data_IF_544100706578
#
_entry.id   IF_544100706578
#
_cell.length_a   1.000
_cell.length_b   1.000
_cell.length_c   1.000
_cell.angle_alpha   90.00
_cell.angle_beta   90.00
_cell.angle_gamma   90.00
#
_symmetry.space_group_name_H-M   'P 1'
#
loop_
_entity.id
_entity.type
_entity.pdbx_description
1 polymer ?
#
# COMPACT_ATOMS: atom_id res chain seq x y z
N UNK A 1 -39.06 17.66 -13.18
CA UNK A 1 -38.01 18.24 -12.21
C UNK A 1 -37.06 17.79 -11.10
N UNK A 2 -36.06 18.77 -11.40
CA UNK A 2 -35.07 18.27 -10.83
C UNK A 2 -34.62 18.62 -9.49
N UNK A 3 -34.48 17.50 -8.30
CA UNK A 3 -34.23 18.05 -7.24
C UNK A 3 -33.57 18.91 -6.70
N UNK A 4 -33.88 20.13 -6.00
CA UNK A 4 -32.92 20.93 -5.40
C UNK A 4 -31.99 20.95 -4.74
N UNK A 5 -30.79 21.25 -4.98
CA UNK A 5 -29.15 21.04 -4.95
C UNK A 5 -28.90 22.14 -3.73
N UNK A 6 -27.95 21.70 -3.23
CA UNK A 6 -27.41 22.74 -1.79
C UNK A 6 -26.22 22.46 -1.85
N UNK A 7 -24.86 23.65 -1.97
CA UNK A 7 -23.57 23.29 -1.85
C UNK A 7 -23.32 23.55 -0.54
N UNK A 8 -22.90 22.87 0.12
CA UNK A 8 -22.27 22.81 1.55
C UNK A 8 -20.66 22.55 1.72
N UNK A 9 -20.00 23.89 1.92
CA UNK A 9 -18.67 23.66 2.21
C UNK A 9 -18.34 23.13 4.24
N UNK A 10 -17.57 22.33 3.68
CA UNK A 10 -17.52 21.60 5.16
C UNK A 10 -15.56 21.62 5.48
N UNK A 11 -15.31 22.51 6.74
CA UNK A 11 -14.29 22.70 6.88
C UNK A 11 -13.74 20.96 7.86
N UNK A 12 -13.20 20.66 7.49
CA UNK A 12 -12.57 19.47 8.03
C UNK A 12 -11.48 19.94 8.61
N UNK A 13 -11.12 19.93 10.38
CA UNK A 13 -9.17 19.84 10.76
C UNK A 13 -8.53 19.20 9.77
N UNK A 14 -7.28 19.74 9.26
CA UNK A 14 -6.20 19.15 8.96
C UNK A 14 -4.81 18.74 9.83
N UNK A 15 -4.58 17.48 10.05
CA UNK A 15 -3.37 17.75 10.51
C UNK A 15 -1.89 16.62 9.18
N UNK A 16 -2.18 17.53 8.57
CA UNK A 16 -1.19 17.18 7.16
C UNK A 16 0.45 17.49 7.79
N UNK A 17 0.83 16.66 7.71
CA UNK A 17 2.73 16.27 8.27
C UNK A 17 3.73 17.25 6.69
N UNK A 18 3.93 17.82 7.27
CA UNK A 18 4.78 18.91 6.43
C UNK A 18 5.60 18.18 5.68
N UNK A 19 6.28 17.20 5.81
CA UNK A 19 7.72 15.91 5.11
C UNK A 19 7.11 14.88 6.06
N UNK A 20 5.93 13.87 4.69
CA UNK A 20 5.92 12.91 5.45
C UNK A 20 7.17 11.61 4.73
N UNK A 21 7.66 12.04 3.57
CA UNK A 21 9.00 11.11 3.83
C UNK A 21 9.64 11.31 4.60
N UNK A 22 10.28 12.23 4.98
CA UNK A 22 10.85 12.28 5.98
C UNK A 22 10.32 11.78 7.36
N UNK A 23 9.12 11.89 8.15
CA UNK A 23 8.38 11.05 8.97
C UNK A 23 8.75 10.05 8.94
N UNK A 24 7.85 9.28 7.61
CA UNK A 24 8.51 7.66 7.13
C UNK A 24 9.49 7.17 7.36
N UNK A 25 10.35 7.83 6.57
CA UNK A 25 11.73 7.40 7.37
C UNK A 25 12.33 7.14 8.17
N UNK A 26 12.25 7.92 9.23
CA UNK A 26 12.80 7.86 10.71
C UNK A 26 12.06 7.29 11.27
N UNK A 27 10.66 6.83 11.10
CA UNK A 27 10.06 6.00 11.46
C UNK A 27 10.10 4.99 11.54
N UNK A 28 9.99 4.47 10.21
CA UNK A 28 10.30 2.98 9.40
C UNK A 28 11.75 2.57 10.01
N UNK A 29 12.83 3.60 10.07
CA UNK A 29 14.27 3.24 10.54
C UNK A 29 14.34 3.25 12.07
N UNK A 30 14.04 3.79 12.98
CA UNK A 30 13.69 2.93 14.32
C UNK A 30 13.15 2.23 14.84
N UNK A 31 11.48 1.92 13.84
CA UNK A 31 11.26 0.33 13.53
C UNK A 31 11.73 -0.31 13.39
N UNK A 32 12.85 -0.22 12.21
CA UNK A 32 13.53 -1.65 11.98
C UNK A 32 15.24 -1.45 12.78
N UNK A 33 15.18 -0.54 13.78
CA UNK A 33 16.41 -0.61 14.35
C UNK A 33 17.29 -2.26 15.07
N UNK A 34 16.35 -2.67 15.56
CA UNK A 34 16.43 -4.42 15.93
C UNK A 34 16.43 -5.11 15.10
N UNK A 35 16.03 -4.66 13.95
CA UNK A 35 16.13 -6.27 12.86
C UNK A 35 16.99 -5.93 11.98
N UNK A 36 17.26 -7.60 11.25
CA UNK A 36 18.42 -7.70 10.53
C UNK A 36 17.66 -7.99 9.43
N UNK A 37 17.95 -6.21 8.56
CA UNK A 37 17.20 -6.74 7.57
C UNK A 37 18.27 -7.00 5.76
N UNK A 38 18.89 -6.98 6.26
CA UNK A 38 20.73 -7.67 5.69
C UNK A 38 20.04 -8.74 4.39
N UNK A 39 20.04 -8.41 3.22
CA UNK A 39 20.01 -9.68 2.27
C UNK A 39 18.10 -9.71 1.76
N UNK A 40 17.45 -9.59 2.78
CA UNK A 40 16.11 -9.86 2.81
C UNK A 40 14.85 -9.10 1.48
N UNK A 41 14.76 -9.91 0.86
CA UNK A 41 13.33 -9.93 -0.05
C UNK A 41 12.29 -9.12 0.88
N UNK A 42 11.88 -8.19 0.51
CA UNK A 42 10.84 -7.14 1.42
C UNK A 42 9.95 -6.71 0.37
N UNK A 43 8.72 -7.25 0.35
CA UNK A 43 7.82 -7.23 -0.68
C UNK A 43 7.49 -5.32 0.05
N UNK A 44 6.96 -4.12 -1.02
CA UNK A 44 5.98 -3.11 -0.02
C UNK A 44 4.68 -3.12 -1.10
N UNK A 45 4.00 -3.15 -0.04
CA UNK A 45 2.51 -3.22 -0.91
C UNK A 45 1.94 -1.83 -1.16
N UNK A 46 1.69 -1.58 -2.68
CA UNK A 46 1.50 -0.36 -2.99
C UNK A 46 -0.25 -0.41 -2.55
N UNK A 47 -0.53 0.78 -1.89
CA UNK A 47 -1.88 0.87 -2.19
C UNK A 47 -1.79 1.96 -3.11
N UNK A 48 -3.60 2.19 -3.77
CA UNK A 48 -4.79 2.89 -4.62
C UNK A 48 -4.46 4.23 -4.55
N UNK A 49 -6.09 4.39 -4.39
CA UNK A 49 -6.23 5.92 -4.72
C UNK A 49 -6.66 6.41 -3.14
N UNK A 50 -6.39 8.14 -2.78
CA UNK A 50 -6.94 8.58 -1.78
C UNK A 50 -5.56 8.52 -0.75
N UNK A 51 -4.15 8.42 -1.28
CA UNK A 51 -2.80 8.74 -0.20
C UNK A 51 -2.17 9.73 -0.95
N UNK A 52 -2.16 10.84 -0.10
CA UNK A 52 -1.94 11.74 -0.60
C UNK A 52 -0.21 11.43 -0.80
N UNK A 53 0.70 12.35 -1.63
CA UNK A 53 2.42 11.96 -1.83
C UNK A 53 2.82 10.88 -1.68
N UNK A 54 1.76 9.39 -2.02
CA UNK A 54 1.94 8.35 -1.99
C UNK A 54 3.22 7.70 -2.66
N UNK A 55 3.84 8.54 -4.05
CA UNK A 55 4.98 7.85 -4.63
C UNK A 55 6.61 8.64 -3.80
N UNK A 56 6.26 9.17 -3.11
CA UNK A 56 7.34 10.10 -2.27
C UNK A 56 7.34 9.02 -0.45
N UNK A 57 6.04 8.93 0.00
CA UNK A 57 5.97 8.09 1.03
C UNK A 57 6.94 6.76 0.49
N UNK A 58 6.26 6.20 -0.49
CA UNK A 58 6.52 4.50 -1.36
C UNK A 58 8.05 4.61 -1.35
N UNK A 59 8.66 6.18 -2.16
CA UNK A 59 10.15 6.06 -2.53
C UNK A 59 11.10 6.16 -0.94
N UNK A 60 10.56 6.86 -0.13
CA UNK A 60 11.40 6.78 1.39
C UNK A 60 11.37 5.28 2.26
N UNK A 61 10.47 4.67 2.02
CA UNK A 61 9.82 3.45 2.63
C UNK A 61 11.27 2.68 2.00
N UNK A 62 11.07 2.52 0.55
CA UNK A 62 12.31 1.53 -0.38
C UNK A 62 13.84 2.05 -0.23
N UNK A 63 14.03 3.64 0.09
CA UNK A 63 15.42 4.45 0.20
C UNK A 63 15.48 3.48 1.70
N UNK A 64 14.69 3.91 3.04
CA UNK A 64 14.95 3.00 4.42
C UNK A 64 15.56 1.87 4.14
N UNK A 65 14.82 0.86 3.15
CA UNK A 65 15.11 -0.38 3.27
C UNK A 65 16.43 -0.92 3.18
N UNK A 66 16.93 -0.20 1.45
CA UNK A 66 17.91 -0.41 1.28
C UNK A 66 19.19 0.07 1.69
N UNK A 67 18.62 0.92 2.36
CA UNK A 67 19.76 2.05 3.43
C UNK A 67 20.61 0.44 4.26
N UNK A 68 19.23 -0.26 4.87
CA UNK A 68 19.28 -1.11 6.09
C UNK A 68 19.92 -2.17 5.10
N UNK A 69 20.05 -2.38 3.98
CA UNK A 69 21.21 -3.35 3.34
C UNK A 69 19.41 -4.55 2.40
N UNK A 70 18.27 -4.45 2.75
CA UNK A 70 17.33 -4.79 2.04
C UNK A 70 17.46 -4.83 0.49
N UNK A 71 16.27 -6.07 0.22
CA UNK A 71 16.06 -6.13 -1.06
C UNK A 71 14.59 -6.11 -1.25
N UNK A 72 14.38 -4.70 -1.13
CA UNK A 72 12.67 -4.73 -1.60
C UNK A 72 12.21 -4.53 -3.07
N UNK A 73 11.17 -4.77 -3.23
CA UNK A 73 10.29 -4.60 -4.12
C UNK A 73 9.05 -4.17 -4.06
N UNK A 74 8.19 -3.58 -5.45
CA UNK A 74 6.69 -2.91 -5.09
C UNK A 74 5.87 -4.25 -5.47
N UNK A 75 4.93 -4.57 -5.18
CA UNK A 75 3.63 -5.40 -5.21
C UNK A 75 2.95 -4.26 -5.52
N UNK A 76 1.67 -4.43 -6.03
CA UNK A 76 0.29 -3.81 -6.02
C UNK A 76 -0.68 -4.39 -4.99
N UNK A 77 -1.10 -3.52 -4.12
CA UNK A 77 -2.12 -3.55 -3.25
C UNK A 77 -3.15 -3.49 -2.92
N UNK A 78 -3.58 -3.03 -4.27
CA UNK A 78 -5.19 -2.32 -4.37
C UNK A 78 -6.41 -3.28 -5.06
N UNK A 79 -6.48 -4.71 -4.18
CA UNK A 79 -7.58 -5.69 -4.97
C UNK A 79 -8.32 -5.46 -6.50
N UNK A 80 -9.27 -5.14 -6.78
CA UNK A 80 -10.13 -5.02 -7.81
C UNK A 80 -9.46 -3.71 -9.04
N UNK A 81 -8.82 -2.77 -8.51
CA UNK A 81 -8.53 -1.65 -8.84
C UNK A 81 -7.41 -2.19 -10.34
N UNK A 82 -7.24 -1.23 -11.40
CA UNK A 82 -6.57 -1.73 -12.38
C UNK A 82 -7.32 -2.29 -13.07
N UNK A 83 -8.88 -2.84 -13.25
CA UNK A 83 -9.49 -3.61 -13.99
C UNK A 83 -9.12 -4.96 -13.55
N UNK A 84 -8.82 -4.97 -12.03
CA UNK A 84 -8.35 -6.56 -11.69
C UNK A 84 -7.27 -7.33 -12.45
N UNK A 85 -6.38 -6.88 -13.31
CA UNK A 85 -5.25 -7.15 -14.00
C UNK A 85 -3.84 -6.95 -13.91
N UNK A 86 -2.81 -7.48 -13.83
CA UNK A 86 -1.10 -7.00 -12.99
C UNK A 86 -1.24 -5.93 -14.30
N UNK A 87 -1.19 -5.66 -15.67
CA UNK A 87 -1.33 -4.73 -16.35
C UNK A 87 -1.68 -3.28 -16.16
N UNK A 88 -3.30 -3.40 -15.80
CA UNK A 88 -3.95 -2.12 -15.24
C UNK A 88 -3.42 -1.72 -14.10
N UNK A 89 -3.13 -2.30 -12.92
CA UNK A 89 -2.30 -2.03 -12.01
C UNK A 89 -0.89 -1.28 -12.03
N UNK A 90 -0.27 -1.89 -12.78
CA UNK A 90 1.13 -1.32 -13.15
C UNK A 90 0.84 0.19 -14.03
N UNK A 91 -0.36 0.43 -14.57
CA UNK A 91 -0.40 1.62 -15.18
C UNK A 91 -1.43 2.94 -13.75
N UNK A 92 -1.61 2.10 -13.22
CA UNK A 92 -2.58 2.78 -12.24
C UNK A 92 -1.15 3.23 -11.31
N UNK A 93 -0.40 2.19 -11.00
CA UNK A 93 0.83 2.64 -10.00
C UNK A 93 1.77 3.58 -11.12
N UNK A 94 1.88 3.58 -12.14
CA UNK A 94 2.79 4.28 -13.13
C UNK A 94 2.50 6.15 -13.48
N UNK A 95 0.60 5.90 -13.45
CA UNK A 95 -0.16 7.21 -12.98
C UNK A 95 0.18 8.37 -11.59
N UNK A 96 0.51 7.43 -10.90
CA UNK A 96 0.39 8.37 -9.66
C UNK A 96 1.91 8.38 -9.55
N UNK A 97 3.32 7.96 -10.26
CA UNK A 97 4.85 8.12 -10.53
C UNK A 97 5.30 7.38 -9.66
N UNK A 98 4.46 5.79 -9.30
CA UNK A 98 4.90 4.76 -9.06
C UNK A 98 5.86 4.11 -9.81
N UNK A 99 6.90 3.80 -10.89
CA UNK A 99 7.62 2.79 -11.48
C UNK A 99 9.17 2.71 -11.36
N UNK A 100 9.51 1.60 -12.18
CA UNK A 100 10.85 0.91 -11.30
C UNK A 100 11.87 2.13 -11.90
N UNK A 101 11.75 2.98 -12.53
CA UNK A 101 12.24 4.26 -12.69
C UNK A 101 12.41 5.15 -11.58
N UNK A 102 11.38 5.37 -11.60
CA UNK A 102 11.33 6.38 -10.28
C UNK A 102 11.27 5.91 -8.63
N UNK A 103 11.34 4.70 -8.59
CA UNK A 103 11.46 3.89 -7.28
C UNK A 103 12.77 3.09 -6.70
N UNK A 104 13.85 2.73 -8.08
CA UNK A 104 14.88 2.53 -8.31
C UNK A 104 14.71 0.82 -7.82
N UNK A 105 13.40 0.02 -7.60
CA UNK A 105 13.63 -1.19 -7.35
C UNK A 105 12.52 -1.62 -8.34
N UNK A 106 12.13 -3.02 -8.80
CA UNK A 106 11.44 -4.13 -9.67
C UNK A 106 10.09 -3.77 -8.78
N UNK A 107 9.11 -3.40 -9.62
CA UNK A 107 7.23 -3.43 -9.31
C UNK A 107 7.11 -5.35 -9.97
N UNK A 108 6.65 -5.70 -9.56
CA UNK A 108 6.14 -6.85 -9.55
C UNK A 108 4.80 -7.44 -9.34
N UNK A 109 3.74 -6.74 -10.60
CA UNK A 109 2.41 -7.14 -10.30
C UNK A 109 2.30 -8.36 -10.76
N UNK A 110 1.03 -9.34 -10.19
CA UNK A 110 0.59 -10.43 -10.57
C UNK A 110 -0.55 -10.66 -9.42
N UNK A 111 -1.49 -11.39 -10.45
CA UNK A 111 -2.35 -11.71 -9.98
C UNK A 111 -2.72 -13.09 -9.39
N UNK A 112 -1.67 -13.85 -8.97
CA UNK A 112 -1.57 -15.54 -8.90
C UNK A 112 -1.63 -15.08 -7.23
N UNK A 113 -2.05 -15.46 -6.52
CA UNK A 113 -2.74 -15.97 -5.23
C UNK A 113 -2.29 -17.36 -4.89
N UNK A 114 -2.06 -17.83 -3.36
CA UNK A 114 -1.98 -18.84 -2.33
C UNK A 114 -3.03 -18.84 -1.70
N UNK A 115 -3.52 -19.99 -1.47
CA UNK A 115 -4.99 -19.91 -0.17
C UNK A 115 -3.14 -20.28 0.72
N UNK A 116 -3.85 -19.63 2.27
CA UNK A 116 -3.15 -19.96 3.50
C UNK A 116 -3.74 -20.98 4.25
N UNK A 117 -5.13 -20.75 4.22
CA UNK A 117 -5.87 -21.72 4.89
C UNK A 117 -7.25 -21.11 4.98
N UNK A 118 -8.11 -21.78 5.94
CA UNK A 118 -9.38 -20.89 6.28
C UNK A 118 -9.51 -20.45 7.28
N UNK A 119 -10.87 -19.54 7.49
CA UNK A 119 -11.27 -18.79 8.52
C UNK A 119 -11.74 -19.87 9.69
N UNK A 120 -12.15 -19.18 11.01
CA UNK A 120 -13.31 -20.44 11.97
C UNK A 120 -14.44 -20.46 10.72
N UNK A 121 -14.85 -19.80 10.24
CA UNK A 121 -16.19 -20.06 9.54
C UNK A 121 -16.15 -21.01 8.17
N UNK A 122 -15.12 -21.15 7.55
CA UNK A 122 -14.80 -22.14 6.74
C UNK A 122 -14.62 -21.39 5.46
N UNK A 123 -14.45 -19.68 5.28
CA UNK A 123 -14.38 -18.95 4.28
C UNK A 123 -12.46 -19.46 3.88
N UNK A 124 -11.86 -19.39 2.97
CA UNK A 124 -11.01 -19.56 1.91
C UNK A 124 -9.75 -18.24 2.37
N UNK A 125 -8.96 -18.27 2.64
CA UNK A 125 -7.79 -16.61 3.24
C UNK A 125 -7.21 -17.07 2.21
N UNK A 126 -6.89 -15.77 1.58
CA UNK A 126 -5.54 -15.85 -0.08
C UNK A 126 -4.76 -14.58 0.34
N UNK A 127 -3.25 -15.00 0.53
CA UNK A 127 -2.75 -14.01 0.06
C UNK A 127 -1.91 -13.69 -1.57
N UNK A 128 -1.48 -12.80 -2.03
CA UNK A 128 -0.50 -12.69 -2.98
C UNK A 128 1.14 -13.62 -2.97
N UNK A 129 1.04 -14.31 -4.34
CA UNK A 129 2.00 -14.96 -4.15
C UNK A 129 3.55 -14.87 -4.22
N UNK A 130 3.78 -13.02 -4.27
CA UNK A 130 4.68 -12.56 -4.44
C UNK A 130 5.07 -11.85 -3.07
N UNK A 131 3.97 -11.60 -2.43
CA UNK A 131 3.97 -11.59 -0.82
C UNK A 131 4.22 -12.09 -0.12
N UNK A 132 4.06 -13.51 -0.34
CA UNK A 132 4.28 -14.72 0.76
C UNK A 132 5.62 -15.19 0.13
N UNK A 133 6.07 -14.96 -0.97
CA UNK A 133 7.92 -15.99 -1.16
C UNK A 133 8.59 -14.58 -0.58
N UNK A 134 8.38 -13.34 -0.28
CA UNK A 134 9.01 -12.23 0.68
C UNK A 134 9.64 -12.77 1.95
N UNK A 135 10.36 -12.02 2.83
CA UNK A 135 10.96 -12.59 3.95
C UNK A 135 9.77 -11.66 4.86
N UNK A 136 9.49 -10.34 4.14
CA UNK A 136 8.98 -9.74 4.82
C UNK A 136 8.15 -8.72 4.46
N UNK A 137 6.68 -8.34 5.16
CA UNK A 137 6.21 -7.55 3.98
C UNK A 137 6.19 -6.08 4.65
N UNK A 138 6.05 -4.69 3.72
CA UNK A 138 5.42 -3.50 4.22
C UNK A 138 4.69 -2.93 3.42
N UNK A 139 3.34 -2.75 4.35
CA UNK A 139 2.17 -2.10 3.57
C UNK A 139 2.05 -0.62 3.67
N UNK A 140 1.76 0.19 2.46
CA UNK A 140 1.46 1.67 2.31
C UNK A 140 0.16 1.44 1.83
N UNK A 141 -0.58 1.88 2.83
CA UNK A 141 -2.18 1.83 2.42
C UNK A 141 -2.90 2.55 3.27
N UNK A 142 -4.01 3.45 2.94
CA UNK A 142 -4.91 4.19 3.69
C UNK A 142 -5.85 3.28 4.73
N UNK A 143 -5.81 3.67 6.04
CA UNK A 143 -7.18 3.11 6.46
C UNK A 143 -8.73 3.97 6.18
N UNK A 144 -9.26 3.47 5.93
CA UNK A 144 -10.79 4.50 5.39
C UNK A 144 -12.38 3.94 5.37
N UNK A 145 -13.21 4.32 5.61
CA UNK A 145 -14.70 3.81 5.31
C UNK A 145 -15.05 3.58 4.02
N UNK A 146 -15.26 1.86 3.93
CA UNK A 146 -15.77 1.43 2.50
C UNK A 146 -17.32 1.82 2.35
N UNK A 147 -17.58 1.79 1.22
CA UNK A 147 -19.27 2.50 0.21
C UNK A 147 -19.91 1.50 0.31
N UNK A 148 -19.19 0.32 0.57
CA UNK A 148 -20.57 -1.35 -0.09
C UNK A 148 -20.17 -1.80 1.51
N UNK A 149 -19.66 -1.48 2.47
CA UNK A 149 -19.22 -2.02 3.82
C UNK A 149 -19.75 -1.46 4.93
N UNK A 150 -20.71 -1.34 5.79
CA UNK A 150 -20.60 -0.55 6.95
C UNK A 150 -20.20 -1.60 7.65
N UNK A 151 -18.85 -0.81 8.93
CA UNK A 151 -18.58 -1.64 10.17
C UNK A 151 -17.97 -0.91 10.90
N UNK A 152 -18.26 -0.48 12.45
CA UNK A 152 -17.47 0.58 13.11
C UNK A 152 -16.02 -0.52 13.54
N UNK A 153 -15.70 -1.61 12.83
CA UNK A 153 -14.52 -2.16 13.57
C UNK A 153 -13.90 -2.58 12.45
N UNK A 154 -14.28 -2.44 10.68
CA UNK A 154 -13.59 -3.16 9.46
C UNK A 154 -13.83 -1.94 8.90
N UNK A 155 -12.63 -1.35 8.13
CA UNK A 155 -12.44 -0.68 7.05
C UNK A 155 -11.92 -0.49 6.10
N UNK A 156 -11.37 -0.42 5.18
CA UNK A 156 -10.69 -0.43 3.42
C UNK A 156 -9.50 -0.34 4.10
N UNK A 157 -8.64 -0.83 3.26
CA UNK A 157 -7.26 -0.55 3.75
C UNK A 157 -6.46 -1.88 4.54
N UNK A 158 -6.02 -1.76 5.54
CA UNK A 158 -5.03 -2.31 6.40
C UNK A 158 -5.94 -3.40 7.65
N UNK A 159 -6.85 -2.94 7.24
CA UNK A 159 -8.17 -3.71 8.47
C UNK A 159 -8.69 -5.22 8.54
#
# INVERSE_FOLDING_TARGET
MLPAQMLVEAKLPSHALDDPAAEVAGRLDAFLAAADCRDKRIAVGAGSRGIDRIAEVIRAAVATLKARGARPFIVPAMGSHGGGTAEGQLELLDSFGINEATMGVPLRPSMEVVELGQTSAGEPVFTAREALEADAVLLVNRVKPHTDFESVRVGSGLL
#
